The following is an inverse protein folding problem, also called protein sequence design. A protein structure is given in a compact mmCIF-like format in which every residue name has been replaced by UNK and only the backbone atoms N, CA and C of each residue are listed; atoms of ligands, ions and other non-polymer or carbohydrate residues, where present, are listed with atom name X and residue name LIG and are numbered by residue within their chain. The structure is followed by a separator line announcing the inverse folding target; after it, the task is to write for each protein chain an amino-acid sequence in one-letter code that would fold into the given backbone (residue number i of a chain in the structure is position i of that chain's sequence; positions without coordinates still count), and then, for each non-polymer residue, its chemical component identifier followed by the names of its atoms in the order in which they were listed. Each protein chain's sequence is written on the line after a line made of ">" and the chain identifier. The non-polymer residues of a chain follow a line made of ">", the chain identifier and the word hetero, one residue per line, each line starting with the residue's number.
data_IF_102107837584
#
_entry.id   IF_102107837584
#
_cell.length_a   1.000
_cell.length_b   1.000
_cell.length_c   1.000
_cell.angle_alpha   90.00
_cell.angle_beta   90.00
_cell.angle_gamma   90.00
#
_symmetry.space_group_name_H-M   'P 1'
#
loop_
_entity.id
_entity.type
_entity.pdbx_description
1 polymer ?
#
# COMPACT_ATOMS: atom_id res chain seq x y z
N UNK A 1 65.64 44.27 9.21
CA UNK A 1 65.48 45.39 7.76
C UNK A 1 64.56 44.98 6.67
N UNK A 2 63.69 46.20 6.15
CA UNK A 2 62.77 45.90 5.42
C UNK A 2 61.98 44.82 4.64
N UNK A 3 60.48 44.57 5.25
CA UNK A 3 59.42 45.56 4.79
C UNK A 3 59.25 45.65 3.81
N UNK A 4 58.17 44.92 2.86
CA UNK A 4 57.35 45.31 2.07
C UNK A 4 55.44 44.55 1.97
N UNK A 5 54.74 45.40 2.35
CA UNK A 5 53.76 45.49 2.23
C UNK A 5 52.82 45.25 0.85
N UNK A 6 52.41 44.27 0.00
CA UNK A 6 51.19 44.84 -1.07
C UNK A 6 50.09 44.69 -0.57
N UNK A 7 49.63 45.93 -0.41
CA UNK A 7 47.74 46.19 -0.52
C UNK A 7 47.22 45.85 -1.91
N UNK A 8 46.47 44.62 -2.17
CA UNK A 8 46.09 44.31 -3.57
C UNK A 8 44.04 44.96 -3.15
N UNK A 9 44.22 45.83 -4.13
CA UNK A 9 42.62 46.65 -3.60
C UNK A 9 41.88 45.38 -4.77
N UNK A 10 40.49 45.05 -4.19
CA UNK A 10 39.74 44.10 -4.53
C UNK A 10 38.52 45.20 -4.80
N UNK A 11 38.11 45.70 -6.60
CA UNK A 11 37.10 46.19 -6.66
C UNK A 11 36.07 45.53 -6.54
N UNK A 12 34.70 46.06 -6.09
CA UNK A 12 34.13 44.94 -6.58
C UNK A 12 33.09 46.04 -7.44
N UNK A 13 33.01 45.08 -8.47
CA UNK A 13 31.79 45.59 -9.51
C UNK A 13 30.58 44.88 -9.32
N UNK A 14 29.37 45.71 -8.59
CA UNK A 14 28.03 45.47 -8.57
C UNK A 14 27.54 45.30 -10.02
N UNK A 15 27.58 43.93 -10.75
CA UNK A 15 26.60 43.39 -11.20
C UNK A 15 24.82 43.56 -10.91
N UNK A 16 24.44 44.52 -11.63
CA UNK A 16 22.70 44.90 -11.62
C UNK A 16 22.55 43.25 -12.52
N UNK A 17 22.24 42.17 -11.33
CA UNK A 17 21.02 41.39 -11.48
C UNK A 17 19.96 41.40 -11.70
N UNK A 18 19.46 41.93 -12.86
CA UNK A 18 18.20 42.04 -13.52
C UNK A 18 17.22 40.74 -13.24
N UNK A 19 16.69 40.51 -12.25
CA UNK A 19 15.70 39.56 -12.10
C UNK A 19 14.57 39.42 -12.78
N UNK A 20 14.90 38.92 -14.12
CA UNK A 20 13.65 38.45 -14.64
C UNK A 20 12.87 37.82 -14.28
N UNK A 21 11.62 38.00 -13.83
CA UNK A 21 10.30 37.07 -13.15
C UNK A 21 9.89 36.06 -13.97
N UNK A 22 10.32 34.63 -13.83
CA UNK A 22 9.85 33.41 -13.66
C UNK A 22 9.19 33.47 -13.91
N UNK A 23 8.21 33.39 -14.55
CA UNK A 23 6.91 33.16 -14.92
C UNK A 23 6.50 31.80 -14.17
N UNK A 24 5.84 31.38 -12.94
CA UNK A 24 5.71 30.10 -13.01
C UNK A 24 4.56 29.28 -13.92
N UNK A 25 5.40 29.02 -14.88
CA UNK A 25 4.68 28.04 -15.61
C UNK A 25 4.05 27.13 -14.92
N UNK A 26 2.76 27.02 -14.52
CA UNK A 26 1.73 26.17 -14.29
C UNK A 26 1.78 24.72 -15.16
N UNK A 27 1.93 23.75 -14.37
CA UNK A 27 2.54 22.57 -14.73
C UNK A 27 1.45 21.95 -16.09
N UNK A 28 2.22 21.59 -16.65
CA UNK A 28 0.94 21.09 -18.08
C UNK A 28 0.04 19.49 -16.76
N UNK A 29 -1.38 19.71 -16.98
CA UNK A 29 -2.05 18.64 -16.60
C UNK A 29 -1.58 17.02 -16.61
N UNK A 30 -1.25 16.26 -15.85
CA UNK A 30 -0.80 15.14 -15.96
C UNK A 30 -2.09 14.45 -16.77
N UNK A 31 -2.00 14.18 -18.20
CA UNK A 31 -3.29 13.20 -18.95
C UNK A 31 -2.83 11.53 -18.56
N UNK A 32 -4.39 11.24 -18.05
CA UNK A 32 -3.95 9.52 -17.21
C UNK A 32 -5.45 8.73 -18.41
N UNK A 33 -5.03 7.91 -18.66
CA UNK A 33 -5.95 6.71 -19.22
C UNK A 33 -6.72 5.79 -17.90
N UNK A 34 -7.30 5.04 -18.44
CA UNK A 34 -7.92 4.41 -17.47
C UNK A 34 -6.89 2.89 -17.10
N UNK A 35 -6.42 2.63 -18.02
CA UNK A 35 -4.94 1.58 -18.40
C UNK A 35 -3.81 2.38 -17.47
N UNK A 36 -3.57 3.41 -17.88
CA UNK A 36 -2.01 4.15 -17.25
C UNK A 36 -2.22 4.38 -15.30
N UNK A 37 -3.49 4.46 -15.39
CA UNK A 37 -3.73 5.18 -13.80
C UNK A 37 -3.76 3.40 -13.28
N UNK A 38 -4.24 2.27 -13.28
CA UNK A 38 -4.39 0.71 -12.84
C UNK A 38 -2.75 0.57 -12.84
N UNK A 39 -1.80 0.84 -13.76
CA UNK A 39 -0.31 0.34 -13.90
C UNK A 39 0.18 1.09 -12.80
N UNK A 40 0.20 2.38 -12.86
CA UNK A 40 0.38 3.48 -12.11
C UNK A 40 0.84 2.83 -10.90
N UNK A 41 -0.75 2.50 -10.17
CA UNK A 41 -1.26 2.27 -8.72
C UNK A 41 -0.88 0.85 -8.82
N UNK A 42 -0.64 -0.37 -9.73
CA UNK A 42 -0.29 -1.28 -9.13
C UNK A 42 1.04 -1.26 -8.77
N UNK A 43 1.80 -0.44 -9.22
CA UNK A 43 3.31 -0.27 -8.99
C UNK A 43 4.32 0.78 -8.22
N UNK A 44 3.45 1.89 -8.47
CA UNK A 44 4.03 2.95 -7.29
C UNK A 44 3.14 3.51 -6.09
N UNK A 45 2.02 2.98 -6.15
CA UNK A 45 1.22 3.14 -5.30
C UNK A 45 1.97 3.72 -3.58
N UNK A 46 1.30 4.48 -2.76
CA UNK A 46 2.37 4.44 -1.07
C UNK A 46 2.20 3.01 -0.48
N UNK A 47 0.89 2.86 -0.68
CA UNK A 47 0.63 1.09 -0.39
C UNK A 47 1.50 0.08 -0.52
N UNK A 48 1.57 0.10 -1.78
CA UNK A 48 2.83 -0.73 -2.60
C UNK A 48 4.11 -0.73 -2.41
N UNK A 49 4.41 0.22 -2.35
CA UNK A 49 5.56 0.68 -1.98
C UNK A 49 5.63 0.28 -0.45
N UNK A 50 5.28 0.46 0.63
CA UNK A 50 5.03 -0.12 2.07
C UNK A 50 5.24 -1.62 2.14
N UNK A 51 4.97 -2.60 1.29
CA UNK A 51 4.47 -3.85 1.10
C UNK A 51 5.99 -4.17 0.39
N UNK A 52 6.25 -3.44 -0.36
CA UNK A 52 8.07 -3.77 -0.64
C UNK A 52 8.71 -3.50 0.76
N UNK A 53 9.09 -2.36 0.99
CA UNK A 53 9.62 -2.44 1.85
C UNK A 53 9.58 -3.42 2.98
N UNK A 54 8.26 -4.21 3.17
CA UNK A 54 8.21 -5.43 4.20
C UNK A 54 8.74 -6.60 3.46
N UNK A 55 8.89 -6.90 2.34
CA UNK A 55 9.48 -7.66 1.81
C UNK A 55 11.21 -7.12 1.91
N UNK A 56 11.73 -6.54 1.72
CA UNK A 56 12.96 -6.07 2.08
C UNK A 56 13.31 -6.18 3.55
N UNK A 57 12.59 -6.06 4.71
CA UNK A 57 12.61 -6.30 6.21
C UNK A 57 12.75 -7.58 6.49
N UNK A 58 11.61 -8.59 5.73
CA UNK A 58 11.74 -10.07 5.75
C UNK A 58 12.79 -10.29 5.01
N UNK A 59 13.79 -10.11 4.04
CA UNK A 59 14.76 -10.38 3.03
C UNK A 59 16.22 -10.10 4.66
N UNK A 60 16.30 -8.80 5.21
CA UNK A 60 16.97 -8.44 5.82
C UNK A 60 16.66 -9.71 7.38
N UNK A 61 15.73 -10.27 7.67
CA UNK A 61 15.72 -11.11 8.58
C UNK A 61 16.51 -12.60 8.37
N UNK A 62 16.15 -12.73 6.68
CA UNK A 62 17.34 -13.83 6.25
C UNK A 62 18.63 -14.07 6.53
N UNK A 63 18.87 -12.84 6.47
CA UNK A 63 20.51 -12.51 6.13
C UNK A 63 20.99 -12.57 8.04
N UNK A 64 19.87 -12.15 8.72
CA UNK A 64 20.31 -11.97 10.48
C UNK A 64 20.36 -13.72 10.80
N UNK A 65 19.46 -14.29 10.21
CA UNK A 65 19.36 -15.82 10.32
C UNK A 65 20.55 -16.20 9.62
N UNK A 66 20.70 -16.20 8.83
CA UNK A 66 22.36 -16.81 7.94
C UNK A 66 23.16 -16.37 8.66
N UNK A 67 23.17 -15.31 9.55
CA UNK A 67 24.76 -14.73 10.08
C UNK A 67 24.79 -16.11 11.42
N UNK A 68 24.14 -16.66 11.93
CA UNK A 68 24.54 -17.64 12.75
C UNK A 68 25.01 -19.06 12.26
N UNK A 69 25.36 -19.21 10.90
CA UNK A 69 26.16 -20.18 10.00
C UNK A 69 27.67 -19.52 9.77
N UNK A 70 27.87 -18.09 10.07
CA UNK A 70 28.85 -17.26 9.81
C UNK A 70 29.93 -17.08 10.92
N UNK A 71 31.36 -16.96 10.79
CA UNK A 71 32.30 -16.88 11.91
C UNK A 71 31.75 -15.44 12.61
N UNK A 72 31.29 -15.17 13.53
CA UNK A 72 31.62 -14.13 14.53
C UNK A 72 33.34 -13.76 15.11
N UNK A 73 33.61 -12.50 14.65
CA UNK A 73 34.74 -11.98 15.87
C UNK A 73 33.99 -10.98 16.31
N UNK A 74 34.72 -10.80 17.52
CA UNK A 74 34.65 -9.72 18.87
C UNK A 74 36.11 -9.47 19.47
N UNK A 75 35.78 -8.45 19.75
CA UNK A 75 36.93 -8.24 20.39
C UNK A 75 36.94 -7.99 21.72
N UNK A 76 37.22 -8.44 22.88
CA UNK A 76 36.66 -7.85 24.49
C UNK A 76 38.06 -7.00 24.92
N UNK A 77 37.85 -6.08 26.02
CA UNK A 77 38.92 -5.68 26.68
C UNK A 77 38.32 -5.61 28.05
N UNK A 78 38.60 -6.09 29.12
CA UNK A 78 38.64 -5.74 30.73
C UNK A 78 39.89 -5.16 31.37
N UNK A 79 39.44 -4.38 32.15
CA UNK A 79 40.08 -4.54 33.95
C UNK A 79 39.38 -4.53 35.22
N UNK A 80 40.08 -5.41 35.85
CA UNK A 80 39.18 -5.50 37.46
C UNK A 80 40.37 -5.25 38.40
N UNK A 81 40.20 -4.57 39.22
CA UNK A 81 40.65 -4.91 40.19
C UNK A 81 39.99 -5.83 41.59
N UNK A 82 40.77 -7.02 42.07
CA UNK A 82 40.09 -7.75 42.98
C UNK A 82 40.82 -8.26 43.88
N UNK A 83 39.90 -9.06 44.99
CA UNK A 83 40.68 -9.65 45.80
C UNK A 83 40.16 -10.89 45.79
N UNK A 84 41.11 -11.91 46.45
CA UNK A 84 40.57 -13.62 45.99
C UNK A 84 41.11 -14.34 47.27
N UNK A 85 40.33 -15.04 47.77
CA UNK A 85 40.25 -15.98 49.15
C UNK A 85 40.69 -17.26 48.59
N UNK A 86 42.19 -17.41 49.25
CA UNK A 86 43.09 -18.50 49.02
C UNK A 86 42.32 -19.38 48.76
N UNK A 87 41.68 -19.44 50.28
CA UNK A 87 40.85 -21.17 50.96
C UNK A 87 39.80 -21.61 49.80
N UNK A 88 39.35 -20.67 49.07
CA UNK A 88 38.33 -21.48 47.73
C UNK A 88 39.07 -21.93 46.69
N UNK A 89 40.03 -21.90 46.78
CA UNK A 89 40.95 -23.02 45.80
C UNK A 89 40.98 -24.57 45.62
N UNK A 90 40.50 -24.95 47.15
CA UNK A 90 41.01 -26.19 47.68
C UNK A 90 42.03 -27.00 47.64
N UNK A 91 43.23 -26.22 47.38
CA UNK A 91 44.56 -26.47 47.33
C UNK A 91 45.23 -26.02 48.47
N UNK A 92 45.66 -27.61 48.86
CA UNK A 92 46.99 -27.28 49.89
C UNK A 92 48.42 -27.03 49.55
N UNK A 93 48.79 -25.94 49.68
CA UNK A 93 50.13 -25.39 49.14
C UNK A 93 51.20 -25.83 50.33
N UNK A 94 52.52 -26.17 49.84
CA UNK A 94 52.90 -26.62 50.55
C UNK A 94 54.23 -25.56 51.21
N UNK A 95 53.43 -25.42 52.50
CA UNK A 95 53.65 -24.38 53.69
C UNK A 95 55.58 -24.26 53.44
N UNK A 96 56.19 -22.98 53.00
CA UNK A 96 57.36 -22.69 53.35
C UNK A 96 57.71 -22.53 54.57
N UNK A 97 58.96 -22.87 55.07
CA UNK A 97 58.92 -22.64 56.55
C UNK A 97 59.06 -20.74 56.79
N UNK A 98 58.33 -20.80 57.59
CA UNK A 98 57.80 -19.49 57.86
C UNK A 98 56.14 -19.04 57.89
N UNK A 99 55.15 -19.80 57.25
CA UNK A 99 54.29 -19.49 57.07
C UNK A 99 52.86 -19.63 55.64
N UNK A 100 51.81 -20.08 55.99
CA UNK A 100 50.44 -20.68 54.55
C UNK A 100 50.47 -19.27 53.89
N UNK A 101 49.87 -19.48 52.24
CA UNK A 101 49.40 -18.04 51.98
C UNK A 101 48.49 -17.72 52.80
N UNK A 102 47.75 -15.94 52.69
CA UNK A 102 47.31 -15.24 53.47
C UNK A 102 45.86 -15.50 52.84
N UNK A 103 45.03 -15.69 53.99
CA UNK A 103 43.78 -16.37 53.64
C UNK A 103 43.04 -15.21 52.10
N UNK A 104 43.44 -13.58 51.99
CA UNK A 104 42.94 -12.73 51.06
C UNK A 104 44.34 -12.62 50.18
N UNK A 105 44.47 -12.64 49.32
CA UNK A 105 45.34 -12.29 48.42
C UNK A 105 44.86 -11.46 47.16
N UNK A 106 45.43 -9.83 47.19
CA UNK A 106 45.24 -8.90 46.81
C UNK A 106 45.27 -7.66 47.45
N UNK A 107 44.54 -6.44 47.23
CA UNK A 107 43.88 -6.37 45.69
C UNK A 107 45.32 -6.65 44.51
N UNK A 108 44.80 -7.34 43.48
CA UNK A 108 45.44 -6.95 42.47
C UNK A 108 44.88 -6.85 40.98
N UNK A 109 45.49 -6.25 40.02
CA UNK A 109 44.82 -5.42 38.40
C UNK A 109 44.82 -7.06 38.12
N UNK A 110 43.51 -6.95 36.97
CA UNK A 110 43.93 -8.09 35.78
C UNK A 110 43.46 -7.31 34.63
N UNK A 111 44.24 -7.55 33.73
CA UNK A 111 43.58 -6.96 32.27
C UNK A 111 44.17 -8.07 31.66
N UNK A 112 42.86 -7.65 30.70
CA UNK A 112 42.48 -8.83 29.38
C UNK A 112 41.86 -8.63 28.35
N UNK A 113 42.75 -8.17 27.32
CA UNK A 113 42.24 -7.92 25.90
C UNK A 113 42.40 -9.04 24.91
N UNK A 114 40.93 -9.59 24.40
CA UNK A 114 41.31 -10.88 23.37
C UNK A 114 40.60 -10.85 22.11
N UNK A 115 40.83 -11.45 21.43
CA UNK A 115 40.04 -11.42 19.61
C UNK A 115 39.76 -12.61 19.92
N UNK A 116 38.57 -12.93 20.11
CA UNK A 116 37.75 -13.98 20.16
C UNK A 116 36.76 -14.30 18.21
N UNK A 117 37.09 -15.54 17.94
CA UNK A 117 36.46 -16.17 16.70
C UNK A 117 35.12 -17.19 17.03
N UNK A 118 34.26 -17.31 16.89
CA UNK A 118 33.06 -18.18 17.64
C UNK A 118 32.81 -18.80 15.54
N UNK A 119 32.24 -20.05 15.64
CA UNK A 119 31.95 -20.51 14.25
C UNK A 119 31.27 -21.68 14.73
N UNK A 120 29.50 -21.44 14.54
CA UNK A 120 28.90 -22.35 14.52
C UNK A 120 29.24 -23.47 13.19
N UNK A 121 29.97 -24.83 13.49
CA UNK A 121 30.04 -25.87 12.19
C UNK A 121 28.70 -26.88 11.63
N UNK A 122 28.36 -27.30 12.60
CA UNK A 122 27.05 -27.65 12.81
C UNK A 122 26.05 -27.26 13.62
N UNK A 123 24.72 -27.36 13.36
CA UNK A 123 23.41 -26.62 14.31
C UNK A 123 22.60 -27.02 12.66
N UNK A 124 21.81 -28.40 12.83
CA UNK A 124 20.38 -27.99 12.00
C UNK A 124 19.21 -27.37 12.36
N UNK A 125 19.49 -26.70 13.34
CA UNK A 125 18.15 -25.89 14.23
C UNK A 125 18.85 -24.51 13.21
N UNK A 126 19.56 -23.99 13.31
CA UNK A 126 20.13 -22.62 12.64
C UNK A 126 19.95 -22.70 10.99
N UNK A 127 20.23 -23.89 10.37
CA UNK A 127 19.98 -23.83 9.08
C UNK A 127 18.67 -24.16 8.89
N UNK A 128 17.58 -24.59 9.71
CA UNK A 128 15.86 -24.72 9.43
C UNK A 128 15.52 -23.14 9.81
N UNK A 129 15.78 -22.31 10.86
CA UNK A 129 15.65 -21.23 10.84
C UNK A 129 16.07 -19.81 9.47
N UNK A 130 17.18 -20.32 9.02
CA UNK A 130 17.32 -19.47 7.63
C UNK A 130 16.09 -20.41 6.17
N UNK A 131 15.70 -21.54 6.01
CA UNK A 131 14.40 -22.00 5.61
C UNK A 131 13.51 -21.63 6.22
N UNK A 132 12.94 -21.19 7.79
CA UNK A 132 11.32 -20.60 7.38
C UNK A 132 11.53 -19.54 7.42
N UNK A 133 13.22 -18.53 7.47
CA UNK A 133 12.73 -17.19 7.83
C UNK A 133 12.36 -16.79 5.51
N UNK A 134 13.29 -17.88 5.19
CA UNK A 134 12.78 -17.72 3.90
C UNK A 134 11.84 -18.21 3.03
N UNK A 135 11.03 -18.63 4.01
CA UNK A 135 9.21 -18.92 4.31
C UNK A 135 8.51 -18.26 4.10
N UNK A 136 9.02 -17.02 4.95
CA UNK A 136 8.59 -15.92 5.44
C UNK A 136 8.23 -14.47 4.57
N UNK A 137 9.74 -14.73 3.65
CA UNK A 137 9.80 -13.73 2.28
C UNK A 137 8.88 -14.05 1.41
N UNK A 138 8.62 -15.43 1.12
CA UNK A 138 7.51 -16.05 0.31
C UNK A 138 6.30 -14.97 0.33
N UNK A 139 6.06 -15.27 1.80
CA UNK A 139 4.46 -14.98 2.83
C UNK A 139 4.81 -13.06 2.45
N UNK A 140 5.64 -12.30 3.10
CA UNK A 140 5.61 -11.25 2.33
C UNK A 140 5.55 -10.90 1.09
N UNK A 141 6.18 -11.35 -0.19
CA UNK A 141 5.74 -11.02 -1.12
C UNK A 141 4.70 -11.18 -2.00
N UNK A 142 3.86 -12.23 -1.67
CA UNK A 142 2.59 -12.57 -1.88
C UNK A 142 1.68 -11.61 -1.15
N UNK A 143 1.54 -11.33 -0.17
CA UNK A 143 1.16 -10.47 0.34
C UNK A 143 1.24 -8.85 -0.19
N UNK A 144 2.37 -8.62 -0.07
CA UNK A 144 2.55 -7.43 -1.38
C UNK A 144 1.68 -7.50 -2.80
N UNK A 145 1.83 -8.37 -3.28
CA UNK A 145 1.13 -8.49 -4.68
C UNK A 145 -0.33 -8.44 -4.67
N UNK A 146 -0.76 -8.73 -3.26
CA UNK A 146 -2.31 -8.53 -2.81
C UNK A 146 -2.63 -7.66 -3.02
N UNK A 147 -1.74 -6.62 -1.99
CA UNK A 147 -1.72 -5.13 -1.98
C UNK A 147 -2.02 -4.30 -3.61
N UNK A 148 -0.88 -4.55 -3.74
CA UNK A 148 -0.58 -4.29 -5.39
C UNK A 148 -2.03 -4.62 -6.40
N UNK A 149 -2.78 -5.23 -6.24
CA UNK A 149 -4.05 -5.91 -7.09
C UNK A 149 -5.16 -5.19 -6.26
N UNK A 150 -4.76 -4.48 -4.81
CA UNK A 150 -6.15 -3.78 -4.01
C UNK A 150 -6.02 -2.46 -5.07
N UNK A 151 -4.51 -1.91 -4.59
CA UNK A 151 -4.37 -0.67 -4.94
C UNK A 151 -4.89 -0.70 -6.28
N UNK A 152 -4.58 -1.41 -7.02
CA UNK A 152 -4.94 -1.39 -8.96
C UNK A 152 -6.61 -1.58 -8.92
N UNK A 153 -7.28 -1.68 -8.59
CA UNK A 153 -8.68 -2.20 -7.87
C UNK A 153 -9.71 -0.50 -7.16
N UNK A 154 -8.44 -0.11 -6.34
CA UNK A 154 -8.83 1.13 -5.44
C UNK A 154 -8.77 2.49 -6.74
N UNK A 155 -7.74 2.54 -7.62
CA UNK A 155 -7.42 3.29 -8.55
C UNK A 155 -8.40 3.17 -9.75
N UNK A 156 -8.88 2.11 -9.80
CA UNK A 156 -10.00 2.41 -11.06
C UNK A 156 -11.18 2.84 -10.67
N UNK A 157 -11.57 2.53 -9.37
CA UNK A 157 -12.66 2.80 -8.93
C UNK A 157 -12.70 4.17 -8.50
N UNK A 158 -11.53 4.84 -8.43
CA UNK A 158 -11.37 6.43 -8.33
C UNK A 158 -11.26 7.24 -9.49
N UNK A 159 -10.53 6.25 -10.66
CA UNK A 159 -10.58 6.54 -11.90
C UNK A 159 -12.23 7.22 -12.62
N UNK A 160 -12.86 6.09 -12.10
CA UNK A 160 -14.65 6.16 -12.70
C UNK A 160 -15.44 7.16 -11.66
N UNK A 161 -14.65 7.49 -10.35
CA UNK A 161 -15.30 8.65 -9.98
C UNK A 161 -15.16 10.09 -10.76
N UNK A 162 -14.01 10.27 -10.90
CA UNK A 162 -13.67 11.21 -11.84
C UNK A 162 -14.23 11.22 -12.99
N UNK A 163 -14.53 10.60 -13.49
CA UNK A 163 -15.42 9.90 -15.20
C UNK A 163 -17.03 10.73 -15.01
N UNK A 164 -17.37 10.31 -13.47
CA UNK A 164 -18.67 10.24 -13.12
C UNK A 164 -18.89 11.91 -13.13
N UNK A 165 -18.35 11.95 -12.54
CA UNK A 165 -18.30 14.00 -11.69
C UNK A 165 -17.75 14.50 -12.78
N UNK A 166 -17.24 14.09 -14.04
CA UNK A 166 -17.00 15.06 -15.37
C UNK A 166 -18.18 15.04 -16.06
N UNK A 167 -18.56 14.06 -16.09
CA UNK A 167 -20.21 13.77 -16.79
C UNK A 167 -21.22 14.25 -15.94
N UNK A 168 -21.48 15.00 -15.31
CA UNK A 168 -21.97 15.26 -14.38
C UNK A 168 -22.06 17.08 -14.70
N UNK A 169 -20.74 17.29 -14.49
CA UNK A 169 -20.22 18.64 -14.94
C UNK A 169 -21.37 18.78 -16.33
N UNK A 170 -20.86 18.14 -17.14
CA UNK A 170 -21.34 18.17 -18.61
C UNK A 170 -22.79 18.22 -18.56
N UNK A 171 -23.80 17.34 -17.95
CA UNK A 171 -25.10 17.52 -17.79
C UNK A 171 -25.51 18.90 -17.26
N UNK A 172 -25.01 19.14 -16.11
CA UNK A 172 -25.60 20.06 -15.25
C UNK A 172 -24.94 21.82 -15.83
N UNK A 173 -24.11 21.72 -17.10
CA UNK A 173 -23.64 22.66 -18.20
C UNK A 173 -24.92 22.87 -19.24
N UNK A 174 -25.01 21.47 -19.43
CA UNK A 174 -26.04 21.74 -20.65
C UNK A 174 -28.07 22.18 -19.59
N UNK A 175 -28.10 21.65 -18.77
CA UNK A 175 -29.32 21.65 -18.12
C UNK A 175 -29.53 23.57 -17.81
N UNK A 176 -28.15 24.16 -17.34
CA UNK A 176 -27.88 25.27 -17.01
C UNK A 176 -28.09 26.49 -18.87
N UNK A 177 -27.82 25.63 -19.62
CA UNK A 177 -28.03 26.39 -20.82
C UNK A 177 -29.23 26.24 -21.23
N UNK A 178 -30.10 24.81 -20.96
CA UNK A 178 -31.64 24.67 -21.06
C UNK A 178 -32.56 25.85 -20.10
N UNK A 179 -31.99 25.98 -19.27
CA UNK A 179 -32.96 26.68 -18.14
C UNK A 179 -32.68 28.41 -18.66
N UNK A 180 -31.47 28.55 -19.33
CA UNK A 180 -31.14 30.14 -19.80
C UNK A 180 -31.96 30.39 -20.54
N UNK A 181 -32.08 29.46 -22.27
CA UNK A 181 -32.88 30.11 -23.02
C UNK A 181 -34.85 29.89 -22.96
N UNK A 182 -34.54 29.11 -21.76
CA UNK A 182 -36.26 28.96 -20.87
C UNK A 182 -36.33 30.70 -20.69
N UNK A 183 -36.14 31.03 -19.85
CA UNK A 183 -36.16 32.48 -19.36
C UNK A 183 -35.98 33.22 -20.33
N UNK A 184 -35.08 33.30 -21.85
CA UNK A 184 -35.52 33.70 -22.88
C UNK A 184 -36.64 33.73 -23.85
N UNK A 185 -37.38 32.93 -23.78
CA UNK A 185 -38.25 32.29 -24.17
C UNK A 185 -39.82 33.00 -23.20
N UNK A 186 -39.99 32.68 -22.10
CA UNK A 186 -40.72 33.27 -21.12
C UNK A 186 -40.69 34.66 -21.24
N UNK A 187 -39.72 35.77 -21.39
CA UNK A 187 -39.47 36.34 -21.12
C UNK A 187 -40.33 37.19 -23.07
N UNK A 188 -39.48 36.55 -24.03
CA UNK A 188 -40.41 37.35 -24.86
C UNK A 188 -41.93 36.65 -25.05
N UNK A 189 -42.24 36.17 -25.08
CA UNK A 189 -43.76 35.29 -24.42
C UNK A 189 -44.44 36.59 -23.74
N UNK A 190 -43.81 37.14 -22.55
CA UNK A 190 -44.46 37.98 -21.66
C UNK A 190 -44.65 39.36 -22.32
N UNK A 191 -43.64 39.84 -22.95
CA UNK A 191 -42.99 40.68 -24.44
C UNK A 191 -44.42 40.82 -24.90
N UNK A 192 -44.90 39.92 -25.66
CA UNK A 192 -45.82 39.28 -26.50
C UNK A 192 -47.14 39.50 -26.21
N UNK A 193 -47.30 39.52 -24.81
CA UNK A 193 -48.93 39.37 -23.93
C UNK A 193 -49.47 38.45 -24.01
N UNK A 194 -48.85 37.16 -23.88
CA UNK A 194 -49.47 35.51 -24.18
C UNK A 194 -49.17 34.52 -23.06
N UNK A 195 -47.86 35.65 -22.24
CA UNK A 195 -47.86 34.62 -21.02
C UNK A 195 -47.39 36.06 -20.00
N UNK A 196 -47.83 34.93 -18.64
CA UNK A 196 -47.82 35.59 -17.25
C UNK A 196 -46.27 36.23 -16.44
N UNK A 197 -46.38 37.44 -16.01
CA UNK A 197 -44.97 37.56 -14.94
C UNK A 197 -44.34 36.43 -14.01
N UNK A 198 -45.47 35.41 -13.54
CA UNK A 198 -45.13 34.17 -13.12
C UNK A 198 -43.97 33.47 -13.53
N UNK A 199 -44.34 33.24 -15.00
CA UNK A 199 -43.53 32.50 -16.15
C UNK A 199 -42.17 32.53 -15.69
N UNK A 200 -41.60 34.15 -16.16
CA UNK A 200 -40.87 34.58 -16.27
C UNK A 200 -40.05 34.19 -14.48
N UNK A 201 -40.46 34.57 -13.67
CA UNK A 201 -39.86 34.35 -12.08
C UNK A 201 -39.71 33.01 -12.57
N UNK A 202 -40.60 32.07 -12.46
CA UNK A 202 -40.48 30.56 -12.26
C UNK A 202 -39.33 30.37 -13.19
N UNK A 203 -39.11 30.47 -14.35
CA UNK A 203 -37.54 30.59 -15.03
C UNK A 203 -36.62 30.51 -14.69
N UNK A 204 -36.32 32.02 -14.17
CA UNK A 204 -35.13 32.37 -13.52
C UNK A 204 -34.95 31.78 -12.56
N UNK A 205 -35.86 31.41 -11.20
CA UNK A 205 -35.94 30.51 -10.08
C UNK A 205 -34.92 29.06 -10.59
N UNK A 206 -35.50 28.54 -11.84
CA UNK A 206 -34.97 27.41 -12.33
C UNK A 206 -33.65 27.28 -12.96
N UNK A 207 -32.98 28.80 -13.55
CA UNK A 207 -31.68 29.18 -14.14
C UNK A 207 -31.18 29.28 -12.87
N UNK A 208 -31.33 29.87 -11.67
CA UNK A 208 -30.29 29.83 -10.41
C UNK A 208 -30.52 28.89 -10.03
N UNK A 209 -31.02 27.58 -9.79
CA UNK A 209 -30.99 26.68 -9.29
C UNK A 209 -30.13 25.51 -10.08
N UNK A 210 -30.17 25.92 -11.43
CA UNK A 210 -29.18 25.36 -12.28
C UNK A 210 -27.69 25.38 -12.45
N UNK A 211 -27.73 26.80 -11.75
CA UNK A 211 -26.63 27.25 -11.90
C UNK A 211 -25.50 26.93 -10.06
N UNK A 212 -26.64 26.76 -9.36
CA UNK A 212 -26.30 26.26 -8.42
C UNK A 212 -26.01 25.03 -8.38
N UNK A 213 -26.70 23.94 -8.98
CA UNK A 213 -26.22 22.49 -9.42
C UNK A 213 -24.80 22.70 -10.12
N UNK A 214 -24.30 23.06 -10.98
CA UNK A 214 -23.38 23.28 -11.43
C UNK A 214 -22.00 23.78 -10.60
N UNK A 215 -22.16 24.20 -9.57
CA UNK A 215 -21.30 24.89 -9.19
C UNK A 215 -21.01 23.79 -8.01
N UNK A 216 -21.95 22.80 -7.26
CA UNK A 216 -21.28 22.18 -6.37
C UNK A 216 -21.08 20.63 -7.14
N UNK A 217 -21.43 20.76 -8.42
CA UNK A 217 -20.82 18.93 -9.53
C UNK A 217 -19.64 19.76 -10.14
N UNK A 218 -19.05 20.91 -10.29
CA UNK A 218 -17.77 21.30 -10.49
C UNK A 218 -16.47 21.29 -9.33
N UNK A 219 -17.27 21.36 -7.89
CA UNK A 219 -16.50 20.78 -6.57
C UNK A 219 -16.34 19.58 -6.33
N UNK A 220 -17.23 18.61 -6.67
CA UNK A 220 -17.39 17.08 -7.03
C UNK A 220 -16.10 16.70 -7.43
N UNK A 221 -16.35 17.28 -8.69
CA UNK A 221 -14.80 16.71 -9.69
C UNK A 221 -13.42 17.25 -9.30
N UNK A 222 -13.45 18.22 -8.55
CA UNK A 222 -12.03 18.35 -8.25
C UNK A 222 -11.70 18.08 -6.83
N UNK A 223 -12.93 17.05 -6.11
CA UNK A 223 -12.61 16.56 -5.29
C UNK A 223 -12.11 15.15 -5.69
N UNK A 224 -13.18 14.20 -6.15
CA UNK A 224 -12.80 13.27 -6.94
C UNK A 224 -11.36 13.40 -7.59
N UNK A 225 -10.77 14.63 -7.96
CA UNK A 225 -9.48 14.62 -8.60
C UNK A 225 -8.40 14.24 -7.68
N UNK A 226 -8.92 14.87 -6.81
CA UNK A 226 -7.77 14.79 -5.29
C UNK A 226 -7.86 13.70 -4.77
N UNK A 227 -8.85 13.39 -4.62
CA UNK A 227 -9.01 11.43 -4.44
C UNK A 227 -8.50 10.84 -5.01
N UNK A 228 -8.36 11.05 -6.49
CA UNK A 228 -7.13 10.05 -7.33
C UNK A 228 -6.20 10.22 -7.11
N UNK A 229 -5.98 11.47 -7.16
CA UNK A 229 -4.11 11.66 -7.14
C UNK A 229 -3.65 11.45 -5.60
N UNK A 230 -4.25 11.34 -4.43
CA UNK A 230 -3.95 10.80 -3.44
C UNK A 230 -3.90 8.82 -3.40
N UNK A 231 -4.64 8.51 -4.27
CA UNK A 231 -4.44 6.52 -4.73
C UNK A 231 -3.42 6.39 -5.35
N UNK A 232 -3.17 7.12 -6.07
CA UNK A 232 -1.94 7.58 -7.59
C UNK A 232 -0.45 7.99 -6.08
N UNK A 233 -0.55 8.04 -5.13
CA UNK A 233 0.57 8.49 -4.17
C UNK A 233 1.18 10.06 -5.10
N UNK A 234 0.81 10.83 -5.50
CA UNK A 234 1.00 12.41 -6.31
C UNK A 234 0.65 13.27 -5.37
N UNK A 235 1.62 14.24 -5.23
CA UNK A 235 0.87 15.44 -4.61
C UNK A 235 -0.36 15.72 -4.92
N UNK A 236 -0.99 16.37 -4.16
CA UNK A 236 -2.61 16.66 -3.81
C UNK A 236 -3.03 17.62 -4.81
N UNK A 237 -1.84 18.68 -5.17
CA UNK A 237 -1.76 19.77 -5.92
C UNK A 237 -1.58 19.63 -7.34
N UNK A 238 -1.19 18.44 -7.48
CA UNK A 238 -0.91 17.97 -9.25
C UNK A 238 -2.08 18.40 -10.16
N UNK A 239 -2.15 18.61 -11.23
CA UNK A 239 -3.41 18.59 -11.90
C UNK A 239 -3.35 17.66 -13.19
N UNK A 240 -4.74 16.80 -12.89
CA UNK A 240 -5.20 15.66 -13.56
C UNK A 240 -6.07 15.82 -14.62
N UNK A 241 -5.62 15.47 -15.56
CA UNK A 241 -6.92 15.27 -16.91
C UNK A 241 -7.13 13.83 -17.46
N UNK A 242 -8.46 13.28 -16.83
CA UNK A 242 -8.80 12.12 -17.48
C UNK A 242 -8.83 11.81 -19.34
N UNK A 243 -8.53 11.02 -19.70
CA UNK A 243 -8.41 11.35 -21.26
C UNK A 243 -10.05 10.50 -21.65
N UNK A 244 -10.26 9.59 -20.85
CA UNK A 244 -11.40 8.82 -21.31
C UNK A 244 -12.57 9.39 -20.42
N UNK A 245 -13.96 8.97 -21.19
CA UNK A 245 -15.67 9.31 -21.04
C UNK A 245 -16.22 7.84 -19.99
N UNK A 246 -16.59 8.48 -19.83
CA UNK A 246 -17.74 7.38 -18.81
C UNK A 246 -19.06 6.73 -20.23
N UNK A 247 -18.83 7.35 -21.43
CA UNK A 247 -19.36 6.38 -22.41
C UNK A 247 -18.34 5.47 -23.38
N UNK A 248 -17.10 5.90 -22.77
CA UNK A 248 -16.28 4.66 -23.87
C UNK A 248 -16.36 2.98 -23.34
N UNK A 249 -16.42 2.62 -23.86
CA UNK A 249 -16.20 1.04 -23.50
C UNK A 249 -14.87 0.78 -22.45
N UNK A 250 -14.64 0.76 -21.29
CA UNK A 250 -13.59 0.49 -20.47
C UNK A 250 -13.34 -0.93 -20.74
N UNK A 251 -11.98 -0.99 -20.74
CA UNK A 251 -11.40 -2.05 -21.23
C UNK A 251 -11.59 -2.99 -19.94
N UNK A 252 -11.67 -4.80 -20.47
CA UNK A 252 -12.77 -5.80 -19.63
C UNK A 252 -11.46 -6.46 -19.10
N UNK A 253 -10.74 -6.88 -18.22
CA UNK A 253 -9.85 -8.16 -18.19
C UNK A 253 -10.66 -9.23 -18.99
N UNK A 254 -9.94 -9.70 -19.26
CA UNK A 254 -9.90 -11.37 -20.19
C UNK A 254 -10.81 -11.91 -19.10
N UNK A 255 -11.71 -12.34 -18.38
CA UNK A 255 -12.38 -12.90 -17.86
C UNK A 255 -13.11 -14.10 -18.50
N UNK A 256 -13.03 -14.96 -18.57
CA UNK A 256 -13.85 -16.32 -18.40
C UNK A 256 -15.18 -16.33 -18.61
N UNK A 257 -16.12 -16.92 -19.82
CA UNK A 257 -17.70 -16.67 -20.21
C UNK A 257 -18.24 -17.43 -18.79
N UNK A 258 -17.83 -18.72 -18.49
CA UNK A 258 -18.73 -19.70 -17.64
C UNK A 258 -18.02 -19.51 -16.13
N UNK A 259 -18.72 -19.62 -14.90
CA UNK A 259 -18.76 -19.11 -13.65
C UNK A 259 -17.96 -19.93 -12.98
N UNK A 260 -18.08 -21.17 -13.28
CA UNK A 260 -17.13 -22.47 -12.73
C UNK A 260 -15.40 -21.57 -13.32
N UNK A 261 -15.51 -21.52 -14.21
CA UNK A 261 -14.18 -20.99 -15.22
C UNK A 261 -13.86 -19.87 -14.24
N UNK A 262 -14.68 -18.72 -13.97
CA UNK A 262 -13.77 -17.72 -13.15
C UNK A 262 -13.64 -18.12 -11.74
N UNK A 263 -14.44 -18.92 -11.15
CA UNK A 263 -13.94 -19.52 -9.86
C UNK A 263 -12.81 -19.89 -9.66
N UNK A 264 -12.28 -21.49 -10.51
CA UNK A 264 -11.09 -21.71 -11.02
C UNK A 264 -10.18 -20.61 -11.12
N UNK A 265 -10.36 -19.92 -11.95
CA UNK A 265 -8.98 -18.70 -12.44
C UNK A 265 -8.90 -18.09 -11.12
N UNK A 266 -10.34 -17.37 -10.84
CA UNK A 266 -9.76 -16.93 -9.12
C UNK A 266 -8.90 -17.68 -8.16
N UNK A 267 -9.32 -18.62 -7.83
CA UNK A 267 -8.39 -19.45 -6.99
C UNK A 267 -6.83 -19.96 -7.07
N UNK A 268 -6.64 -19.49 -7.98
CA UNK A 268 -5.36 -20.15 -8.58
C UNK A 268 -4.33 -18.97 -9.02
N UNK A 269 -5.06 -17.88 -8.87
CA UNK A 269 -4.43 -16.04 -9.22
C UNK A 269 -4.79 -15.70 -8.43
N UNK A 270 -5.62 -15.71 -7.63
CA UNK A 270 -5.50 -14.68 -6.26
C UNK A 270 -4.39 -14.37 -5.39
N UNK A 271 -3.42 -13.38 -5.13
CA UNK A 271 -2.41 -13.15 -4.49
C UNK A 271 -2.97 -12.96 -2.78
N UNK A 272 -3.85 -12.85 -2.70
CA UNK A 272 -4.34 -12.80 -1.07
C UNK A 272 -4.73 -14.37 -0.77
N UNK A 273 -4.96 -15.63 -1.42
CA UNK A 273 -4.82 -17.20 -1.10
C UNK A 273 -3.60 -17.34 -1.02
N UNK A 274 -2.82 -16.85 -1.92
CA UNK A 274 -1.41 -17.70 -1.96
C UNK A 274 -0.52 -16.87 -0.87
N UNK A 275 -0.88 -15.53 -0.36
CA UNK A 275 -0.30 -15.19 0.55
C UNK A 275 -0.65 -15.68 1.99
N UNK A 276 -1.70 -16.34 2.25
CA UNK A 276 -2.55 -16.99 3.53
C UNK A 276 -2.02 -18.76 3.47
N UNK A 277 -1.76 -18.98 2.28
CA UNK A 277 -1.07 -20.28 2.10
C UNK A 277 0.18 -20.48 2.16
N UNK A 278 1.52 -19.34 1.89
CA UNK A 278 2.70 -18.98 2.29
C UNK A 278 2.95 -18.70 3.47
N UNK A 279 1.72 -18.04 4.15
CA UNK A 279 2.21 -17.88 6.02
C UNK A 279 1.81 -19.26 6.68
N UNK A 280 1.20 -20.41 6.11
CA UNK A 280 0.85 -22.01 6.57
C UNK A 280 2.52 -22.77 6.64
N UNK A 281 2.85 -22.44 5.31
CA UNK A 281 3.99 -22.84 5.31
C UNK A 281 5.30 -22.73 5.68
N UNK A 282 5.33 -21.24 5.99
CA UNK A 282 6.55 -20.62 6.76
C UNK A 282 6.38 -20.81 8.16
N UNK A 283 4.96 -21.14 8.75
CA UNK A 283 4.51 -21.66 10.53
C UNK A 283 5.27 -22.95 10.16
N UNK A 284 4.72 -24.04 9.68
CA UNK A 284 5.23 -25.19 9.63
C UNK A 284 6.96 -25.52 9.58
N UNK A 285 7.45 -24.59 8.53
CA UNK A 285 8.98 -24.52 8.30
C UNK A 285 9.31 -24.40 10.04
N UNK A 286 8.74 -23.28 10.57
CA UNK A 286 9.31 -22.24 12.01
C UNK A 286 9.26 -23.68 12.67
N UNK A 287 8.14 -24.23 12.93
CA UNK A 287 8.10 -25.64 13.60
C UNK A 287 8.96 -26.90 13.34
N UNK A 288 9.44 -27.51 11.98
CA UNK A 288 9.99 -27.85 11.80
C UNK A 288 11.60 -27.21 12.58
N UNK A 289 12.11 -25.63 12.13
CA UNK A 289 13.23 -25.33 12.84
C UNK A 289 13.28 -25.64 14.46
N UNK A 290 12.07 -25.30 14.75
CA UNK A 290 11.82 -25.90 16.79
C UNK A 290 12.53 -27.03 17.00
N UNK A 291 12.11 -27.97 16.30
CA UNK A 291 12.29 -29.32 16.80
C UNK A 291 13.99 -29.97 15.93
N UNK A 292 14.18 -29.48 15.64
CA UNK A 292 15.78 -29.59 15.18
C UNK A 292 16.55 -28.74 15.67
N UNK A 293 16.21 -28.53 16.78
CA UNK A 293 16.91 -27.42 18.35
C UNK A 293 16.93 -28.93 18.78
N UNK A 294 16.35 -29.86 19.07
CA UNK A 294 16.82 -31.49 19.90
C UNK A 294 18.08 -31.57 19.45
N UNK A 295 18.38 -31.70 18.10
CA UNK A 295 19.63 -31.89 17.62
C UNK A 295 21.11 -31.72 18.16
N UNK A 296 22.05 -32.46 18.56
CA UNK A 296 23.26 -32.26 18.67
C UNK A 296 23.45 -30.69 17.96
N UNK A 297 24.41 -30.02 18.60
CA UNK A 297 25.32 -28.36 17.56
C UNK A 297 26.51 -28.77 18.28
N UNK A 298 27.19 -28.48 17.06
CA UNK A 298 28.97 -28.51 16.76
C UNK A 298 29.63 -27.14 16.73
N UNK A 299 30.12 -26.59 18.01
CA UNK A 299 30.57 -25.05 18.03
C UNK A 299 32.31 -25.02 17.99
N UNK A 300 32.84 -24.31 17.24
CA UNK A 300 34.29 -24.15 17.29
C UNK A 300 34.43 -22.84 17.88
N UNK A 301 35.55 -22.83 18.95
CA UNK A 301 35.95 -21.02 19.42
C UNK A 301 37.72 -21.28 19.73
N UNK A 302 37.89 -19.83 19.26
CA UNK A 302 39.43 -19.81 19.70
C UNK A 302 39.51 -18.03 19.72
N UNK A 303 40.53 -18.27 21.03
CA UNK A 303 40.75 -16.68 21.16
C UNK A 303 42.30 -16.41 21.21
N UNK A 304 42.65 -15.27 21.09
CA UNK A 304 43.92 -14.95 21.19
C UNK A 304 43.88 -13.58 21.94
N UNK A 305 45.00 -13.27 22.87
CA UNK A 305 44.92 -12.30 23.51
C UNK A 305 46.32 -11.85 24.62
N UNK A 306 46.16 -10.26 25.39
CA UNK A 306 47.03 -10.27 25.86
C UNK A 306 46.72 -10.13 27.59
N UNK A 307 46.83 -11.03 28.64
CA UNK A 307 46.44 -11.37 29.66
C UNK A 307 47.68 -10.57 30.67
N UNK A 308 47.24 -10.10 31.97
CA UNK A 308 48.54 -9.67 32.79
C UNK A 308 48.07 -8.74 34.13
N UNK A 309 48.95 -8.25 34.73
CA UNK A 309 48.62 -7.51 35.83
C UNK A 309 48.16 -6.22 35.32
N UNK A 310 49.85 -6.39 34.34
CA UNK A 310 49.79 -4.54 34.14
C UNK A 310 50.01 -4.59 32.32
N UNK A 311 49.77 -3.95 31.58
CA UNK A 311 49.88 -3.57 30.35
C UNK A 311 51.42 -3.87 29.96
N UNK A 312 52.48 -3.75 30.71
CA UNK A 312 53.75 -4.17 30.19
C UNK A 312 54.15 -5.37 31.16
N UNK A 313 53.19 -5.87 31.08
CA UNK A 313 53.60 -7.77 31.93
C UNK A 313 53.01 -8.20 31.38
N UNK A 314 51.45 -8.17 30.27
CA UNK A 314 50.91 -8.72 30.10
C UNK A 314 51.99 -9.75 28.63
N UNK A 315 51.10 -11.21 28.89
CA UNK A 315 51.63 -12.26 27.86
C UNK A 315 50.72 -12.48 26.94
N UNK A 316 51.18 -12.80 25.98
CA UNK A 316 49.95 -13.37 24.71
C UNK A 316 49.67 -14.83 25.30
N UNK A 317 48.06 -15.22 25.20
CA UNK A 317 47.59 -15.87 25.28
C UNK A 317 46.56 -16.93 24.55
N UNK A 318 46.30 -17.97 23.97
CA UNK A 318 45.64 -18.52 23.30
C UNK A 318 44.85 -19.57 23.90
N UNK A 319 43.56 -19.42 23.02
CA UNK A 319 43.14 -20.78 23.31
C UNK A 319 41.82 -21.37 22.36
N UNK A 320 42.07 -22.68 21.81
CA UNK A 320 41.06 -23.15 20.68
C UNK A 320 40.60 -24.46 21.34
N UNK A 321 39.22 -24.29 21.11
CA UNK A 321 37.85 -25.33 21.90
C UNK A 321 37.19 -25.40 20.66
N UNK A 322 36.59 -26.68 20.79
CA UNK A 322 35.64 -27.51 19.92
C UNK A 322 34.27 -27.84 21.22
N UNK A 323 33.23 -27.36 20.81
CA UNK A 323 31.93 -28.06 22.32
C UNK A 323 30.88 -28.53 21.28
N UNK A 324 30.46 -29.87 21.76
CA UNK A 324 29.00 -30.11 21.55
C UNK A 324 28.58 -29.92 22.45
N UNK A 325 27.12 -29.72 22.34
CA UNK A 325 25.88 -29.14 23.17
C UNK A 325 25.09 -30.23 22.54
N UNK A 326 23.81 -30.96 23.85
CA UNK A 326 22.89 -31.34 23.27
C UNK A 326 21.87 -31.21 24.13
N UNK A 327 21.16 -30.26 24.00
CA UNK A 327 19.96 -30.05 25.06
C UNK A 327 18.82 -31.14 25.16
N UNK A 328 18.95 -31.64 26.51
CA UNK A 328 18.17 -32.62 27.06
C UNK A 328 16.63 -32.52 27.16
N UNK A 329 16.85 -31.58 28.55
CA UNK A 329 15.71 -31.11 29.01
C UNK A 329 15.46 -29.12 29.13
N UNK A 330 15.01 -28.57 28.82
CA UNK A 330 14.46 -27.15 28.82
C UNK A 330 13.10 -26.53 29.28
N UNK A 331 12.92 -27.20 30.04
CA UNK A 331 11.79 -27.07 30.85
C UNK A 331 9.88 -27.06 30.01
N UNK A 332 10.03 -27.74 29.18
CA UNK A 332 8.81 -27.87 28.15
C UNK A 332 8.89 -26.62 26.97
N UNK A 333 9.87 -25.55 27.06
CA UNK A 333 9.70 -24.87 26.40
C UNK A 333 9.85 -24.65 24.90
N UNK A 334 10.40 -25.80 24.38
CA UNK A 334 10.84 -26.57 22.70
C UNK A 334 8.83 -27.06 22.35
N UNK A 335 8.50 -27.39 23.30
CA UNK A 335 7.14 -28.66 23.43
C UNK A 335 6.33 -27.46 23.16
N UNK A 336 6.40 -26.62 23.98
CA UNK A 336 5.27 -25.04 24.06
C UNK A 336 5.35 -24.65 22.74
N UNK A 337 6.78 -23.80 22.17
CA UNK A 337 6.75 -23.48 20.95
C UNK A 337 6.32 -23.80 19.92
N UNK A 338 6.48 -25.05 19.74
CA UNK A 338 6.03 -26.30 18.81
C UNK A 338 4.94 -26.33 18.33
N UNK A 339 4.12 -26.58 19.89
CA UNK A 339 2.52 -26.66 20.12
C UNK A 339 2.07 -24.60 19.46
N UNK A 340 2.62 -23.68 19.76
CA UNK A 340 1.97 -22.67 19.17
C UNK A 340 2.27 -22.47 17.63
N UNK A 341 3.54 -22.98 16.97
CA UNK A 341 3.53 -23.14 15.70
C UNK A 341 2.53 -23.90 15.05
N UNK A 342 2.35 -24.92 15.82
CA UNK A 342 1.15 -26.21 15.65
C UNK A 342 -0.44 -25.14 15.19
N UNK A 343 -0.58 -24.62 16.09
CA UNK A 343 -1.89 -23.89 16.28
C UNK A 343 -1.89 -22.70 15.22
N UNK A 344 -0.65 -22.04 14.73
CA UNK A 344 -0.88 -21.12 14.06
C UNK A 344 -0.94 -22.13 12.41
N UNK A 345 -0.27 -23.21 12.15
CA UNK A 345 -0.51 -23.80 10.84
C UNK A 345 -2.34 -23.89 10.70
N UNK A 346 -2.36 -24.60 11.72
CA UNK A 346 -3.98 -24.94 11.88
C UNK A 346 -5.26 -23.75 11.39
N UNK A 347 -4.60 -22.60 12.08
CA UNK A 347 -5.41 -21.04 11.78
C UNK A 347 -5.26 -20.66 10.14
N UNK A 348 -4.42 -21.14 9.50
CA UNK A 348 -4.01 -20.60 8.70
C UNK A 348 -5.14 -21.92 7.50
N UNK A 349 -4.69 -23.01 7.67
CA UNK A 349 -5.93 -23.71 6.99
C UNK A 349 -6.64 -23.42 6.87
N UNK A 350 -7.39 -23.09 8.54
CA UNK A 350 -8.87 -22.43 8.65
C UNK A 350 -9.02 -21.74 7.35
N UNK A 351 -7.74 -20.19 7.85
CA UNK A 351 -8.47 -19.20 6.85
C UNK A 351 -8.54 -19.30 5.27
N UNK A 352 -7.22 -20.55 4.62
CA UNK A 352 -7.34 -20.41 3.51
C UNK A 352 -8.36 -21.06 2.91
N UNK A 353 -8.99 -22.42 3.63
CA UNK A 353 -10.81 -22.74 3.58
C UNK A 353 -11.59 -21.72 3.48
N UNK A 354 -12.03 -20.70 4.23
CA UNK A 354 -12.67 -20.01 4.52
C UNK A 354 -12.52 -19.08 3.05
N UNK A 355 -11.19 -18.33 3.11
CA UNK A 355 -11.16 -17.51 1.76
C UNK A 355 -11.48 -17.89 0.48
N UNK A 356 -11.30 -19.38 0.64
CA UNK A 356 -11.78 -20.43 -0.92
C UNK A 356 -13.28 -20.34 -1.20
N UNK A 357 -14.05 -20.12 0.07
CA UNK A 357 -15.67 -19.64 0.04
C UNK A 357 -15.82 -18.73 -0.29
N UNK A 358 -14.96 -17.63 0.63
CA UNK A 358 -15.25 -16.25 0.39
C UNK A 358 -15.10 -15.76 -1.18
N UNK A 359 -13.92 -16.02 -1.87
CA UNK A 359 -13.62 -16.40 -3.05
C UNK A 359 -14.98 -16.57 -4.09
N UNK A 360 -15.57 -17.46 -3.76
CA UNK A 360 -16.16 -18.06 -4.92
C UNK A 360 -17.60 -17.19 -4.67
N UNK A 361 -17.78 -16.63 -3.48
CA UNK A 361 -19.23 -16.14 -2.92
C UNK A 361 -18.73 -14.45 -3.99
N UNK A 362 -17.77 -14.26 -4.08
CA UNK A 362 -17.14 -12.79 -4.39
C UNK A 362 -17.23 -12.85 -5.68
N UNK A 363 -17.00 -14.21 -6.39
CA UNK A 363 -17.15 -14.29 -7.77
C UNK A 363 -18.79 -14.30 -8.57
N UNK A 364 -19.02 -15.10 -7.60
CA UNK A 364 -21.07 -15.03 -8.12
C UNK A 364 -21.92 -13.65 -7.96
N UNK A 365 -21.18 -13.08 -6.61
CA UNK A 365 -22.09 -11.65 -6.15
C UNK A 365 -21.17 -10.87 -7.76
N UNK A 366 -20.36 -10.51 -7.64
CA UNK A 366 -19.60 -9.91 -8.74
C UNK A 366 -20.38 -10.01 -9.91
N UNK A 367 -20.93 -11.49 -10.93
CA UNK A 367 -21.95 -11.85 -11.89
C UNK A 367 -22.75 -11.02 -11.72
N UNK A 368 -23.82 -11.92 -10.40
CA UNK A 368 -25.14 -10.95 -10.61
C UNK A 368 -25.29 -9.08 -10.87
N UNK A 369 -24.21 -8.66 -10.20
CA UNK A 369 -24.31 -7.42 -9.83
C UNK A 369 -24.00 -7.30 -11.51
N UNK A 370 -22.81 -7.24 -12.37
CA UNK A 370 -22.98 -7.45 -13.49
C UNK A 370 -23.60 -7.53 -14.52
N UNK A 371 -24.38 -8.38 -14.29
CA UNK A 371 -25.89 -8.57 -15.08
C UNK A 371 -26.94 -8.04 -15.17
N UNK A 372 -27.39 -7.47 -13.14
CA UNK A 372 -28.15 -6.50 -12.82
C UNK A 372 -27.43 -4.84 -13.08
N UNK A 373 -26.41 -4.88 -13.63
CA UNK A 373 -26.19 -3.30 -13.75
C UNK A 373 -26.10 -3.57 -15.17
N UNK A 374 -25.89 -3.77 -15.99
CA UNK A 374 -25.91 -3.98 -17.61
C UNK A 374 -27.31 -3.86 -18.13
N UNK A 375 -28.35 -4.60 -17.30
CA UNK A 375 -30.09 -4.08 -17.46
C UNK A 375 -30.47 -3.03 -16.92
N UNK A 376 -29.96 -2.50 -15.92
CA UNK A 376 -30.23 -1.28 -15.45
C UNK A 376 -29.54 -0.10 -16.57
N UNK A 377 -28.91 -0.24 -17.02
CA UNK A 377 -27.83 0.54 -18.12
C UNK A 377 -28.74 0.68 -19.02
N UNK A 378 -29.34 -0.62 -19.43
CA UNK A 378 -30.09 -0.19 -20.98
C UNK A 378 -31.55 0.58 -20.50
N UNK A 379 -32.29 0.20 -19.47
CA UNK A 379 -33.16 0.78 -18.78
C UNK A 379 -33.07 2.45 -18.73
N UNK A 380 -32.05 2.33 -18.24
CA UNK A 380 -31.95 4.25 -17.89
C UNK A 380 -31.36 5.09 -19.36
N UNK A 381 -30.73 4.01 -20.36
CA UNK A 381 -30.64 4.85 -21.61
C UNK A 381 -32.15 4.89 -22.30
N UNK A 382 -32.69 4.06 -22.40
CA UNK A 382 -34.49 3.99 -23.05
C UNK A 382 -34.91 5.29 -22.37
N UNK A 383 -34.95 5.38 -21.07
CA UNK A 383 -36.09 6.17 -20.34
C UNK A 383 -34.96 7.69 -20.49
N UNK A 384 -33.75 7.83 -21.11
CA UNK A 384 -33.19 9.52 -20.87
C UNK A 384 -33.78 9.44 -22.55
N UNK A 385 -33.67 8.88 -23.46
CA UNK A 385 -34.08 8.78 -24.67
C UNK A 385 -35.71 9.56 -24.64
N UNK A 386 -36.31 8.60 -23.82
CA UNK A 386 -37.61 9.28 -23.92
C UNK A 386 -38.16 10.51 -22.90
N UNK A 387 -37.06 10.64 -21.74
CA UNK A 387 -37.77 12.19 -21.28
C UNK A 387 -36.76 13.21 -22.57
N UNK A 388 -35.99 13.28 -23.41
CA UNK A 388 -35.44 13.99 -24.25
C UNK A 388 -36.60 14.19 -25.06
N UNK A 389 -37.58 13.46 -25.58
CA UNK A 389 -38.46 13.59 -26.79
C UNK A 389 -39.62 13.99 -25.71
N UNK A 390 -39.94 13.53 -24.36
CA UNK A 390 -40.35 14.65 -23.89
C UNK A 390 -40.49 16.43 -23.72
N UNK A 391 -39.23 16.07 -23.41
CA UNK A 391 -38.50 17.75 -23.34
C UNK A 391 -38.76 18.92 -24.51
N UNK A 392 -38.03 17.75 -25.59
CA UNK A 392 -38.46 18.12 -27.18
C UNK A 392 -40.02 18.59 -27.57
N UNK A 393 -40.64 17.92 -27.25
CA UNK A 393 -42.19 18.15 -27.39
C UNK A 393 -43.06 19.40 -26.75
N UNK A 394 -42.52 19.78 -25.16
CA UNK A 394 -43.01 20.22 -24.23
C UNK A 394 -42.51 21.26 -24.53
N UNK A 395 -41.30 21.84 -25.49
CA UNK A 395 -40.62 23.35 -25.45
C UNK A 395 -41.59 23.58 -26.89
N UNK A 396 -41.41 22.80 -27.78
CA UNK A 396 -42.57 23.17 -28.74
C UNK A 396 -44.23 23.45 -28.72
N UNK A 397 -44.75 22.53 -27.51
CA UNK A 397 -45.90 23.19 -27.21
C UNK A 397 -46.05 24.63 -26.40
N UNK A 398 -45.00 24.17 -26.27
CA UNK A 398 -44.87 26.14 -25.37
C UNK A 398 -44.35 27.24 -26.03
N UNK A 399 -43.55 26.96 -26.95
CA UNK A 399 -43.25 27.68 -28.64
C UNK A 399 -44.30 28.51 -29.22
N UNK A 400 -45.67 27.28 -29.05
CA UNK A 400 -46.94 27.99 -30.15
C UNK A 400 -47.64 27.98 -29.32
N UNK A 401 -47.62 28.46 -27.70
CA UNK A 401 -48.57 29.10 -26.93
C UNK A 401 -49.64 27.79 -26.54
N UNK A 402 -49.88 26.60 -26.96
CA UNK A 402 -50.62 26.15 -26.60
C UNK A 402 -50.51 25.05 -24.78
N UNK A 403 -49.17 24.94 -24.78
CA UNK A 403 -48.75 24.72 -23.15
C UNK A 403 -48.52 25.80 -22.14
N UNK A 404 -48.67 25.68 -21.00
CA UNK A 404 -48.18 26.29 -19.93
C UNK A 404 -46.97 26.16 -19.75
N UNK A 405 -45.80 27.35 -19.18
CA UNK A 405 -44.56 26.81 -18.65
C UNK A 405 -43.97 26.20 -17.50
N UNK A 406 -45.75 25.38 -16.92
CA UNK A 406 -44.99 24.23 -15.95
C UNK A 406 -45.18 23.00 -16.48
N UNK A 407 -45.61 22.66 -17.90
CA UNK A 407 -45.39 21.14 -18.93
C UNK A 407 -43.59 21.48 -18.99
N UNK A 408 -43.51 22.42 -19.57
CA UNK A 408 -41.81 22.99 -19.89
C UNK A 408 -40.95 22.08 -18.24
N UNK A 409 -41.10 22.89 -17.71
CA UNK A 409 -40.44 22.84 -16.40
C UNK A 409 -40.69 21.33 -15.84
N UNK A 410 -42.26 20.56 -15.81
CA UNK A 410 -42.22 19.20 -15.63
C UNK A 410 -41.07 18.37 -16.20
N UNK A 411 -41.47 18.55 -17.63
CA UNK A 411 -40.50 17.46 -18.78
C UNK A 411 -38.80 18.09 -18.13
N UNK A 412 -38.31 19.21 -18.31
CA UNK A 412 -36.83 19.51 -17.56
C UNK A 412 -36.91 19.07 -16.20
N UNK A 413 -37.68 18.60 -15.55
CA UNK A 413 -37.20 17.95 -14.23
C UNK A 413 -37.36 16.48 -14.44
N UNK A 414 -37.74 15.86 -15.39
CA UNK A 414 -38.01 14.57 -15.84
C UNK A 414 -36.87 14.15 -16.28
N UNK A 415 -36.06 14.83 -17.76
CA UNK A 415 -34.87 14.88 -18.08
C UNK A 415 -33.40 14.97 -17.19
N UNK A 416 -33.75 15.82 -16.23
CA UNK A 416 -32.82 15.81 -15.53
C UNK A 416 -32.11 14.39 -14.73
N UNK A 417 -33.56 13.82 -14.22
CA UNK A 417 -33.71 13.01 -13.40
C UNK A 417 -33.26 11.73 -14.19
N UNK A 418 -33.64 11.71 -15.52
CA UNK A 418 -33.02 10.45 -16.56
C UNK A 418 -31.51 10.39 -16.71
N UNK A 419 -31.15 12.05 -17.14
CA UNK A 419 -29.49 12.33 -16.96
C UNK A 419 -29.14 11.80 -15.92
N UNK A 420 -29.47 12.22 -14.85
CA UNK A 420 -28.68 11.24 -13.73
C UNK A 420 -28.44 9.57 -13.15
N UNK A 421 -30.06 9.16 -13.65
CA UNK A 421 -30.05 7.86 -13.43
C UNK A 421 -28.92 7.24 -14.67
N UNK A 422 -29.62 7.89 -15.83
CA UNK A 422 -28.14 7.06 -16.89
C UNK A 422 -26.42 7.17 -16.18
N UNK A 423 -26.03 8.24 -16.17
CA UNK A 423 -24.76 8.69 -15.37
C UNK A 423 -24.29 7.34 -14.56
N UNK A 424 -25.45 7.39 -13.30
CA UNK A 424 -25.32 6.53 -12.32
C UNK A 424 -25.24 5.07 -12.52
N UNK A 425 -26.23 4.70 -13.98
CA UNK A 425 -26.17 3.21 -14.29
C UNK A 425 -25.14 2.84 -15.26
N UNK A 426 -24.62 3.91 -15.87
CA UNK A 426 -22.97 3.80 -16.29
C UNK A 426 -21.72 3.22 -15.05
N UNK A 427 -21.84 4.35 -14.34
CA UNK A 427 -20.96 4.18 -13.14
C UNK A 427 -21.04 3.24 -12.34
N UNK A 428 -22.05 2.64 -11.90
CA UNK A 428 -22.72 1.00 -11.82
C UNK A 428 -22.26 0.05 -12.52
N UNK A 429 -22.54 -0.15 -13.56
CA UNK A 429 -21.95 -0.91 -14.97
C UNK A 429 -20.15 -1.25 -14.74
N UNK A 430 -19.77 -0.28 -14.83
CA UNK A 430 -18.28 -0.03 -15.02
C UNK A 430 -17.44 -0.70 -13.91
N UNK A 431 -18.00 0.16 -12.66
CA UNK A 431 -17.97 -0.78 -10.97
C UNK A 431 -18.10 -1.83 -10.80
N UNK A 432 -19.40 -2.57 -11.07
CA UNK A 432 -19.37 -4.42 -11.77
C UNK A 432 -18.01 -4.98 -12.25
N UNK A 433 -17.66 -4.28 -13.49
CA UNK A 433 -17.00 -4.69 -14.13
C UNK A 433 -15.53 -5.48 -13.73
N UNK A 434 -14.84 -4.04 -13.23
CA UNK A 434 -13.81 -3.79 -11.77
C UNK A 434 -13.88 -4.75 -10.77
N UNK A 435 -15.19 -4.95 -10.17
CA UNK A 435 -15.50 -5.30 -8.93
C UNK A 435 -15.36 -6.83 -9.64
N UNK A 436 -15.58 -7.39 -10.82
CA UNK A 436 -15.33 -8.75 -11.30
C UNK A 436 -14.02 -9.15 -11.57
N UNK A 437 -13.08 -8.35 -12.23
CA UNK A 437 -11.85 -8.40 -12.43
C UNK A 437 -10.90 -8.59 -10.89
N UNK A 438 -11.61 -7.81 -10.03
CA UNK A 438 -10.73 -7.78 -8.77
C UNK A 438 -10.96 -9.07 -7.88
N UNK A 439 -12.66 -9.38 -7.83
CA UNK A 439 -12.66 -11.08 -7.74
C UNK A 439 -11.74 -12.26 -8.45
N UNK A 440 -11.81 -12.01 -10.15
CA UNK A 440 -11.02 -13.05 -11.03
C UNK A 440 -9.17 -12.72 -10.15
N UNK A 441 -8.90 -11.42 -9.38
CA UNK A 441 -7.56 -11.65 -9.12
C UNK A 441 -6.92 -10.96 -10.32
N UNK A 442 -8.01 -10.40 -11.38
CA UNK A 442 -7.20 -9.69 -12.45
C UNK A 442 -6.60 -8.13 -12.59
N UNK A 443 -7.31 -7.61 -11.57
CA UNK A 443 -7.67 -5.92 -11.09
C UNK A 443 -6.46 -5.21 -12.16
N UNK A 444 -4.85 -6.05 -11.94
CA UNK A 444 -3.67 -5.29 -12.43
C UNK A 444 -3.60 -5.07 -14.01
N UNK A 445 -4.65 -6.41 -14.60
CA UNK A 445 -4.56 -6.44 -15.91
C UNK A 445 -5.89 -5.49 -16.60
N UNK A 446 -6.09 -5.02 -15.81
CA UNK A 446 -7.26 -3.88 -16.79
C UNK A 446 -6.88 -2.72 -17.16
N UNK A 447 -7.09 -2.92 -18.74
CA UNK A 447 -6.54 -1.80 -19.88
C UNK A 447 -7.64 -1.59 -20.79
#
# INVERSE_FOLDING_TARGET
>A
MASQKHKRYWLLAVGSMVAVPLAAQTPAPLRLSFAETVRRASGAAPAVELAGLRTDEAEARVRQARSALLPGFSVAGFWVNRTFNSKTLGIKFPAPPGGGLPTVIGPFDNIDARLRLTQTVFDLSSAARVRAARAQVRGSSAEGSAVSEGAAAGAALAYLRVARAAAQVVARRADSAVAADLVGLAQAQKNAGVSAAIDVTRARTQLVSAAGALLVARNQLDRSRIDLTRALGLDPWTPIEITDTLTAALPVADVPAAPESIVALALAQRPDLAAEVARGDAAQTAKSAINAERLPRLDVAADYGLSGLTPSTSVSTRQIGVQVSIPILDGFRREGRAAEQSATVRESEVRARDLRQQIAAEVETALLDLASTQAQQAIAAERLRLAADEMAQARERFAAGVAGNIEVINAQASLLRARDTDIDARFAAATARVALARAAGLARTLH
#
